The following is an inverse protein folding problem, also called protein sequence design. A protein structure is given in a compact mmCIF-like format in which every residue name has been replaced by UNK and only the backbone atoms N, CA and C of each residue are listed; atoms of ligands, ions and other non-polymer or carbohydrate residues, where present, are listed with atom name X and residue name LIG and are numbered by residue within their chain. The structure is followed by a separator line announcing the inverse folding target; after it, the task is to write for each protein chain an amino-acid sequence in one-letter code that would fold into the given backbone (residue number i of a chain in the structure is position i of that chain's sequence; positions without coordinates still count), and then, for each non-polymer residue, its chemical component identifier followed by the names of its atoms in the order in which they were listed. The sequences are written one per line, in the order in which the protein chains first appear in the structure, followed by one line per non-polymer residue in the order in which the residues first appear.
data_IF_454753026401
#
_entry.id   IF_454753026401
#
_cell.length_a   1.000
_cell.length_b   1.000
_cell.length_c   1.000
_cell.angle_alpha   90.00
_cell.angle_beta   90.00
_cell.angle_gamma   90.00
#
_symmetry.space_group_name_H-M   'P 1'
#
loop_
_entity.id
_entity.type
_entity.pdbx_description
1 polymer ?
#
# COMPACT_ATOMS: atom_id res chain seq x y z
N UNK A 1 -16.62 -10.56 -18.46
CA UNK A 1 -16.35 -9.16 -18.54
C UNK A 1 -14.87 -9.30 -18.69
N UNK A 2 -14.22 -8.22 -18.95
CA UNK A 2 -12.90 -7.36 -19.72
C UNK A 2 -12.31 -6.37 -18.41
N UNK A 3 -11.25 -6.01 -18.31
CA UNK A 3 -10.42 -5.15 -17.82
C UNK A 3 -10.88 -3.72 -17.95
N UNK A 4 -11.19 -3.56 -19.44
CA UNK A 4 -11.74 -2.49 -19.58
C UNK A 4 -13.67 -2.35 -19.50
N UNK A 5 -14.43 -3.18 -18.95
CA UNK A 5 -15.56 -3.41 -18.76
C UNK A 5 -15.89 -2.30 -17.14
N UNK A 6 -14.87 -2.95 -16.27
CA UNK A 6 -15.31 -2.90 -15.13
C UNK A 6 -15.16 -1.49 -14.69
N UNK A 7 -15.79 -1.55 -13.43
CA UNK A 7 -16.25 0.30 -13.21
C UNK A 7 -15.10 -0.13 -11.60
N UNK A 8 -13.72 0.77 -12.34
CA UNK A 8 -12.88 0.36 -11.16
C UNK A 8 -13.22 1.86 -10.07
N UNK A 9 -14.22 2.90 -10.20
CA UNK A 9 -14.86 3.16 -9.15
C UNK A 9 -15.82 2.44 -8.06
N UNK A 10 -15.98 1.27 -8.24
CA UNK A 10 -16.54 0.30 -7.22
C UNK A 10 -15.92 -0.01 -6.22
N UNK A 11 -16.46 -0.06 -4.74
CA UNK A 11 -15.62 -0.84 -4.00
C UNK A 11 -15.92 -2.15 -3.84
N UNK A 12 -14.62 -3.03 -3.77
CA UNK A 12 -14.46 -3.89 -3.80
C UNK A 12 -14.52 -4.52 -2.13
N UNK A 13 -13.48 -4.03 -1.46
CA UNK A 13 -13.42 -4.67 -0.11
C UNK A 13 -14.28 -3.41 0.79
N UNK A 14 -14.82 -4.11 2.18
CA UNK A 14 -14.91 -3.07 2.89
C UNK A 14 -13.46 -3.04 3.89
N UNK A 15 -13.05 -4.07 4.63
CA UNK A 15 -12.00 -4.21 5.08
C UNK A 15 -10.98 -5.29 5.04
N UNK A 16 -9.50 -5.42 5.31
CA UNK A 16 -8.38 -6.09 5.11
C UNK A 16 -7.84 -6.68 6.57
N UNK A 17 -7.80 -7.57 6.94
CA UNK A 17 -7.16 -7.89 8.28
C UNK A 17 -6.15 -8.51 7.87
N UNK A 18 -5.12 -8.03 8.80
CA UNK A 18 -3.71 -9.02 8.87
C UNK A 18 -3.55 -9.04 10.18
N UNK A 19 -2.82 -10.56 10.32
CA UNK A 19 -1.97 -11.03 11.43
C UNK A 19 -0.55 -10.53 11.55
N UNK A 20 -0.32 -9.89 12.41
CA UNK A 20 0.74 -9.67 12.62
C UNK A 20 1.71 -10.86 13.80
N UNK A 21 2.92 -11.16 13.50
CA UNK A 21 3.56 -11.84 14.91
C UNK A 21 4.24 -10.88 15.50
N UNK A 22 4.51 -9.68 15.57
CA UNK A 22 5.30 -8.75 16.37
C UNK A 22 4.31 -7.68 16.25
N UNK A 23 3.41 -7.56 16.83
CA UNK A 23 2.15 -6.29 17.13
C UNK A 23 2.53 -4.71 16.66
N UNK A 24 3.54 -4.51 17.38
CA UNK A 24 4.08 -3.27 17.69
C UNK A 24 4.73 -2.65 16.76
N UNK A 25 5.67 -3.73 16.08
CA UNK A 25 6.74 -3.65 15.07
C UNK A 25 5.57 -3.02 13.83
N UNK A 26 4.57 -4.23 13.87
CA UNK A 26 4.14 -4.21 12.44
C UNK A 26 2.99 -2.56 12.72
N UNK A 27 2.48 -1.95 13.71
CA UNK A 27 2.12 -0.95 14.08
C UNK A 27 2.98 0.24 13.79
N UNK A 28 4.15 -0.26 13.77
CA UNK A 28 5.30 1.02 13.57
C UNK A 28 5.47 1.15 11.91
N UNK A 29 5.22 0.24 12.03
CA UNK A 29 5.80 -0.10 10.04
C UNK A 29 4.65 0.87 9.44
N UNK A 30 3.44 0.31 9.14
CA UNK A 30 2.02 0.74 8.91
C UNK A 30 1.68 2.28 9.22
N UNK A 31 2.31 2.90 10.41
CA UNK A 31 1.79 4.05 10.75
C UNK A 31 2.87 5.20 9.97
N UNK A 32 4.53 4.34 10.03
CA UNK A 32 5.03 4.76 9.31
C UNK A 32 5.19 5.44 7.54
N UNK A 33 4.70 4.37 7.20
CA UNK A 33 4.61 4.40 5.16
C UNK A 33 3.32 4.67 4.84
N UNK A 34 2.48 5.02 5.51
CA UNK A 34 0.92 4.97 5.23
C UNK A 34 0.88 6.57 5.43
N UNK A 35 0.92 6.82 6.73
CA UNK A 35 1.53 8.64 6.84
C UNK A 35 1.33 9.17 5.84
N UNK A 36 2.69 9.23 5.05
CA UNK A 36 2.09 9.46 3.93
C UNK A 36 1.61 9.78 2.29
N UNK A 37 1.18 8.62 2.36
CA UNK A 37 -0.15 8.51 1.48
C UNK A 37 -1.60 9.01 2.00
N UNK A 38 -1.77 9.81 3.04
CA UNK A 38 -2.70 10.55 3.56
C UNK A 38 -3.95 8.83 4.04
N UNK A 39 -3.10 7.92 4.60
CA UNK A 39 -4.05 7.10 5.18
C UNK A 39 -3.69 6.78 7.06
N UNK A 40 -5.09 7.51 7.35
CA UNK A 40 -5.02 7.32 9.05
C UNK A 40 -5.06 6.32 10.05
N UNK A 41 -4.55 6.13 10.50
CA UNK A 41 -4.27 5.64 12.28
C UNK A 41 -5.68 6.37 12.80
N UNK A 42 -6.94 5.63 12.56
CA UNK A 42 -8.44 5.47 13.00
C UNK A 42 -8.71 5.48 14.47
N UNK A 43 -8.17 4.12 14.85
CA UNK A 43 -8.07 3.74 15.97
C UNK A 43 -6.97 2.65 16.70
N UNK A 44 -6.84 2.49 17.95
CA UNK A 44 -6.20 1.87 18.50
C UNK A 44 -5.97 0.80 19.39
N UNK A 45 -6.34 -0.34 19.92
CA UNK A 45 -6.60 -1.10 20.50
C UNK A 45 -5.33 -1.71 21.45
N UNK A 46 -5.32 -2.43 22.04
CA UNK A 46 -4.36 -3.37 22.87
C UNK A 46 -3.66 -4.06 21.61
N UNK A 47 -4.55 -4.98 21.16
CA UNK A 47 -4.29 -5.63 19.98
C UNK A 47 -4.86 -5.82 18.89
N UNK A 48 -5.49 -4.85 18.16
CA UNK A 48 -5.43 -4.49 17.02
C UNK A 48 -5.70 -2.89 17.03
N UNK A 49 -4.79 -2.49 15.44
CA UNK A 49 -5.28 -0.92 15.18
C UNK A 49 -5.72 -0.96 13.77
N UNK A 50 -6.51 -0.03 13.75
CA UNK A 50 -6.93 -0.29 12.30
C UNK A 50 -6.61 1.40 11.73
N UNK A 51 -6.13 1.08 10.36
CA UNK A 51 -5.14 2.60 9.65
C UNK A 51 -6.63 2.41 8.34
N UNK A 52 -7.23 2.73 8.43
CA UNK A 52 -8.67 3.37 7.54
C UNK A 52 -9.09 1.87 6.87
N UNK A 53 -9.01 1.44 5.96
CA UNK A 53 -9.64 0.08 6.07
C UNK A 53 -8.49 -1.14 5.97
N UNK A 54 -7.25 -0.92 6.62
CA UNK A 54 -6.52 -2.07 6.81
C UNK A 54 -6.71 -2.22 8.80
N UNK A 55 -6.49 -3.45 8.86
CA UNK A 55 -6.71 -3.97 10.26
C UNK A 55 -5.37 -4.72 10.52
N UNK A 56 -4.70 -4.13 11.72
CA UNK A 56 -3.28 -4.93 11.85
C UNK A 56 -3.78 -5.30 13.43
N UNK A 57 -3.65 -6.71 13.18
CA UNK A 57 -4.02 -7.63 14.81
C UNK A 57 -2.91 -8.13 15.62
N UNK A 58 -3.02 -8.51 16.19
CA UNK A 58 -1.66 -9.21 17.35
C UNK A 58 -2.44 -10.89 17.17
N UNK A 59 -2.22 -11.27 16.46
CA UNK A 59 -2.94 -13.24 16.02
C UNK A 59 -2.09 -13.88 15.61
N UNK A 60 -2.25 -14.95 15.66
CA UNK A 60 -1.21 -15.70 15.22
C UNK A 60 -2.61 -17.21 14.29
N UNK A 61 -1.60 -17.51 13.18
CA UNK A 61 -0.58 -16.95 12.44
C UNK A 61 -0.23 -15.90 11.72
N UNK A 62 0.77 -15.28 11.77
CA UNK A 62 0.86 -14.03 10.78
C UNK A 62 0.79 -14.49 9.50
N UNK A 63 0.21 -13.43 8.76
CA UNK A 63 0.02 -13.35 7.87
C UNK A 63 0.90 -13.13 6.95
N UNK A 64 1.44 -14.48 5.42
CA UNK A 64 2.56 -14.08 4.91
C UNK A 64 2.14 -14.59 3.67
N UNK A 65 3.35 -13.92 2.76
CA UNK A 65 2.98 -14.37 1.06
C UNK A 65 1.79 -13.07 0.63
N UNK A 66 1.35 -12.17 1.48
CA UNK A 66 0.07 -11.10 0.91
C UNK A 66 0.81 -10.17 0.50
N UNK A 67 0.33 -9.53 -0.88
CA UNK A 67 0.83 -8.40 -1.73
C UNK A 67 -0.10 -7.30 -1.48
N UNK A 68 0.45 -6.24 -1.14
CA UNK A 68 -0.98 -4.96 -0.46
C UNK A 68 -0.44 -4.03 -1.66
N UNK A 69 -1.30 -3.69 -2.26
CA UNK A 69 -1.00 -2.25 -2.90
C UNK A 69 -1.70 -1.30 -3.09
N UNK A 70 -1.00 -0.01 -2.11
CA UNK A 70 -1.80 0.98 -1.91
C UNK A 70 -1.86 2.07 -2.64
N UNK A 71 -2.67 3.39 -3.03
CA UNK A 71 -2.96 3.98 -4.38
C UNK A 71 -1.92 5.28 -3.39
N UNK A 72 -1.07 5.83 -4.56
CA UNK A 72 -0.97 6.88 -3.97
C UNK A 72 -1.32 8.59 -5.02
N UNK A 73 -2.08 9.25 -4.60
CA UNK A 73 -1.99 10.57 -5.14
C UNK A 73 -0.86 11.41 -5.93
N UNK A 74 0.18 11.25 -5.80
CA UNK A 74 1.27 11.80 -6.71
C UNK A 74 2.71 10.97 -6.11
N UNK A 75 3.77 10.97 -7.21
CA UNK A 75 4.67 10.28 -7.31
C UNK A 75 5.30 11.01 -5.61
N UNK A 76 5.22 11.93 -5.52
CA UNK A 76 5.92 12.44 -4.50
C UNK A 76 5.38 11.52 -2.94
N UNK A 77 4.29 11.36 -3.17
CA UNK A 77 3.59 10.10 -1.73
C UNK A 77 4.26 8.38 -2.01
N UNK A 78 4.73 8.47 -2.96
CA UNK A 78 5.35 7.15 -3.51
C UNK A 78 6.89 6.95 -3.09
N UNK A 79 7.66 8.26 -3.32
CA UNK A 79 8.99 8.61 -2.93
C UNK A 79 8.73 8.81 -1.32
N UNK A 80 7.92 9.37 -0.72
CA UNK A 80 8.06 9.42 0.88
C UNK A 80 7.68 8.25 1.48
N UNK A 81 6.94 7.85 1.02
CA UNK A 81 6.57 6.15 1.53
C UNK A 81 7.73 5.28 1.34
N UNK A 82 8.46 5.41 0.53
CA UNK A 82 9.90 4.77 0.48
C UNK A 82 10.95 4.90 1.35
N UNK A 83 11.08 6.34 1.33
CA UNK A 83 12.16 7.15 2.28
C UNK A 83 11.62 6.99 3.51
N UNK A 84 10.45 7.21 4.31
CA UNK A 84 9.93 7.17 5.70
C UNK A 84 10.06 5.44 5.89
N UNK A 85 9.60 4.94 5.16
CA UNK A 85 10.07 3.50 5.88
C UNK A 85 11.23 2.88 5.75
N UNK A 86 12.72 2.90 4.70
CA UNK A 86 13.73 2.88 5.07
C UNK A 86 14.87 3.24 5.61
N UNK A 87 13.96 4.75 6.01
CA UNK A 87 14.71 5.66 7.05
C UNK A 87 14.45 5.40 8.40
N UNK A 88 13.04 4.44 8.88
CA UNK A 88 13.00 3.92 9.73
C UNK A 88 13.48 2.28 9.80
N UNK A 89 14.04 2.14 9.07
CA UNK A 89 15.37 0.33 9.16
C UNK A 89 14.55 0.08 9.55
N UNK A 90 12.92 -0.06 8.19
CA UNK A 90 12.42 -1.46 7.65
C UNK A 90 13.05 -1.73 5.96
N UNK A 91 12.77 -2.92 5.35
CA UNK A 91 13.54 -3.45 4.04
C UNK A 91 13.13 -2.97 3.06
N UNK A 92 13.70 -2.46 1.90
CA UNK A 92 13.22 -2.23 0.51
C UNK A 92 13.16 -3.18 -0.27
N UNK A 93 12.22 -3.65 -1.27
CA UNK A 93 11.91 -4.63 -1.68
C UNK A 93 11.53 -3.74 -3.29
N UNK A 94 11.81 -2.95 -3.30
CA UNK A 94 12.36 -1.77 -4.70
C UNK A 94 11.74 -0.58 -4.56
N UNK A 95 13.17 0.37 -5.01
CA UNK A 95 13.00 1.74 -5.29
C UNK A 95 12.09 2.36 -5.55
N UNK A 96 11.55 3.70 -5.49
CA UNK A 96 10.52 4.10 -6.48
C UNK A 96 11.10 4.45 -7.27
N UNK A 97 10.19 4.11 -8.82
CA UNK A 97 10.33 4.29 -10.28
C UNK A 97 9.03 3.93 -11.24
N UNK A 98 9.27 4.11 -12.18
CA UNK A 98 8.73 3.03 -13.13
C UNK A 98 8.68 1.78 -13.25
N UNK A 99 7.77 1.17 -13.12
CA UNK A 99 7.20 -0.14 -13.62
C UNK A 99 6.49 -0.44 -14.92
N UNK A 100 7.30 -1.39 -15.64
CA UNK A 100 6.71 -1.96 -17.06
C UNK A 100 5.64 -3.00 -17.04
N UNK A 101 4.38 -1.92 -15.73
CA UNK A 101 3.06 -2.88 -15.42
C UNK A 101 1.97 -2.30 -15.92
N UNK A 102 1.74 -1.13 -17.06
CA UNK A 102 1.05 0.11 -17.45
C UNK A 102 1.41 1.02 -17.81
N UNK A 103 0.74 1.89 -17.89
CA UNK A 103 0.56 3.05 -18.26
C UNK A 103 1.18 4.04 -17.43
N UNK A 104 2.17 4.74 -17.04
CA UNK A 104 2.24 5.29 -15.78
C UNK A 104 2.41 4.70 -14.46
N UNK A 105 2.81 3.83 -14.48
CA UNK A 105 2.95 2.85 -13.62
C UNK A 105 3.98 3.40 -12.41
N UNK A 106 3.73 4.21 -11.69
CA UNK A 106 5.02 4.72 -10.53
C UNK A 106 4.99 4.02 -8.88
N UNK A 107 5.81 3.47 -8.95
CA UNK A 107 5.29 2.69 -7.69
C UNK A 107 7.31 2.66 -6.76
N UNK A 108 7.11 1.78 -5.52
CA UNK A 108 8.04 1.24 -4.81
C UNK A 108 7.30 0.37 -3.66
N UNK A 109 8.50 -0.12 -3.12
CA UNK A 109 8.10 -1.54 -2.55
C UNK A 109 8.60 -1.59 -1.05
N UNK A 110 8.36 -1.96 0.04
CA UNK A 110 8.67 -2.43 1.28
C UNK A 110 8.73 -3.56 1.48
N UNK A 111 8.81 -4.30 2.72
CA UNK A 111 8.66 -5.53 3.52
C UNK A 111 8.02 -5.13 4.49
N UNK A 112 7.05 -5.50 5.21
CA UNK A 112 6.66 -5.24 6.42
C UNK A 112 7.37 -6.46 7.30
N UNK A 113 6.87 -5.89 8.37
CA UNK A 113 8.18 -6.79 9.39
C UNK A 113 7.93 -9.07 9.28
N UNK A 114 6.64 -9.18 8.59
CA UNK A 114 6.45 -10.60 8.65
C UNK A 114 6.56 -10.73 7.14
N UNK A 115 7.36 -9.92 6.22
CA UNK A 115 8.15 -9.94 5.27
C UNK A 115 7.05 -10.29 3.90
N UNK A 116 5.61 -9.57 4.32
CA UNK A 116 5.03 -9.47 3.03
C UNK A 116 5.24 -8.15 2.28
N UNK A 117 5.14 -8.40 1.04
CA UNK A 117 5.16 -6.91 -0.37
C UNK A 117 4.55 -5.91 -0.03
N UNK A 118 4.56 -4.87 0.44
CA UNK A 118 3.74 -3.56 0.58
C UNK A 118 4.06 -2.65 -0.40
N UNK A 119 3.12 -2.43 -1.54
CA UNK A 119 3.86 -1.09 -2.47
C UNK A 119 2.71 0.32 -2.30
N UNK A 120 3.48 1.07 -2.86
CA UNK A 120 2.76 2.13 -2.66
C UNK A 120 2.47 2.57 -4.82
N UNK A 121 1.63 2.60 -5.05
CA UNK A 121 1.58 2.99 -6.77
C UNK A 121 0.75 4.16 -6.70
N UNK A 122 1.43 4.97 -7.88
CA UNK A 122 0.57 6.36 -8.50
C UNK A 122 0.68 6.03 -10.12
N UNK A 123 -0.63 5.98 -10.46
CA UNK A 123 -1.00 6.28 -11.73
C UNK A 123 -0.23 7.26 -12.41
N UNK A 124 0.66 7.66 -12.85
CA UNK A 124 0.94 8.64 -13.92
C UNK A 124 0.60 8.72 -15.40
N UNK A 125 -0.41 9.30 -15.22
CA UNK A 125 -0.35 9.11 -16.36
C UNK A 125 -1.19 10.68 -17.30
N UNK A 126 -1.24 11.19 -16.22
CA UNK A 126 -0.84 12.96 -16.56
C UNK A 126 -1.94 13.52 -17.59
N UNK A 127 -1.42 13.95 -18.79
CA UNK A 127 -2.55 14.29 -19.34
C UNK A 127 -2.43 13.43 -21.06
N UNK A 128 -2.00 12.00 -20.90
CA UNK A 128 -2.17 11.06 -21.93
C UNK A 128 -2.99 10.37 -21.63
N UNK A 129 -4.10 9.91 -22.47
CA UNK A 129 -4.85 9.10 -22.62
C UNK A 129 -5.92 9.44 -21.61
N UNK A 130 -6.82 10.22 -21.20
CA UNK A 130 -8.01 10.27 -20.69
C UNK A 130 -8.71 9.21 -21.06
N UNK A 131 -8.91 8.54 -22.13
CA UNK A 131 -9.51 7.56 -22.43
C UNK A 131 -9.17 6.40 -21.86
N UNK A 132 -7.96 6.28 -21.58
CA UNK A 132 -7.02 5.07 -21.78
C UNK A 132 -6.87 4.63 -20.25
N UNK A 133 -5.71 5.62 -19.77
CA UNK A 133 -5.07 5.82 -18.04
C UNK A 133 -5.97 4.89 -17.47
N UNK A 134 -7.10 5.25 -16.96
CA UNK A 134 -8.23 4.57 -15.58
C UNK A 134 -8.44 3.12 -15.84
N UNK A 135 -8.34 2.58 -17.21
CA UNK A 135 -8.56 1.25 -17.77
C UNK A 135 -7.17 0.32 -17.65
N UNK A 136 -6.09 0.79 -17.18
CA UNK A 136 -5.09 -0.06 -17.74
C UNK A 136 -4.36 -0.12 -16.78
N UNK A 137 -5.51 -0.30 -15.27
CA UNK A 137 -4.95 -0.99 -14.26
C UNK A 137 -3.96 -2.00 -14.34
#
# INVERSE_FOLDING_TARGET
MSVEDWDWSLRLFDHVDLHASDYRESVRFYETVLAPLGVPKLLERGDWTCFANLNVADRRPATQNLHLCFYARAKEEVDEFHRAGTAAGFRSNGPPGYRDYGLGYYAAYLLDPDGNNVEALYRDVGNVGHGVGPRLR
#
